data_IF_558259512490
#
_entry.id   IF_558259512490
#
_cell.length_a   1.000
_cell.length_b   1.000
_cell.length_c   1.000
_cell.angle_alpha   90.00
_cell.angle_beta   90.00
_cell.angle_gamma   90.00
#
_symmetry.space_group_name_H-M   'P 1'
#
loop_
_entity.id
_entity.type
_entity.pdbx_description
1 polymer ?
#
# COMPACT_ATOMS: atom_id res chain seq x y z
N UNK A 1 0.19 -9.60 -28.20
CA UNK A 1 1.10 -9.52 -27.25
C UNK A 1 0.77 -8.48 -27.08
N UNK A 2 0.34 -8.00 -25.52
CA UNK A 2 0.45 -7.19 -24.99
C UNK A 2 1.85 -6.00 -24.42
N UNK A 3 2.29 -4.96 -25.60
CA UNK A 3 3.32 -4.25 -25.21
C UNK A 3 3.40 -3.39 -24.02
N UNK A 4 4.60 -4.24 -23.15
CA UNK A 4 4.40 -3.64 -21.84
C UNK A 4 5.22 -2.15 -22.26
N UNK A 5 4.85 -0.77 -21.65
CA UNK A 5 5.04 0.57 -21.73
C UNK A 5 6.38 0.39 -20.46
N UNK A 6 7.58 0.99 -20.39
CA UNK A 6 8.57 0.74 -19.37
C UNK A 6 9.13 2.31 -19.62
N UNK A 7 8.83 2.99 -18.26
CA UNK A 7 8.95 4.37 -17.68
C UNK A 7 9.87 4.37 -17.00
N UNK A 8 11.48 4.43 -17.63
CA UNK A 8 12.98 4.51 -16.37
C UNK A 8 12.50 5.98 -15.52
N UNK A 9 11.97 6.21 -15.66
CA UNK A 9 11.94 7.71 -14.35
C UNK A 9 10.81 7.09 -13.36
N UNK A 10 9.77 6.51 -13.75
CA UNK A 10 9.36 6.13 -12.56
C UNK A 10 9.81 5.98 -11.14
N UNK A 11 10.28 5.10 -11.11
CA UNK A 11 11.21 5.12 -9.55
C UNK A 11 11.56 6.56 -9.15
N UNK A 12 12.60 7.51 -10.24
CA UNK A 12 12.84 8.68 -9.20
C UNK A 12 11.75 9.72 -9.52
N UNK A 13 10.49 9.47 -10.39
CA UNK A 13 9.30 10.29 -9.80
C UNK A 13 8.95 9.68 -8.81
N UNK A 14 8.77 8.55 -8.16
CA UNK A 14 8.29 8.40 -6.94
C UNK A 14 9.29 8.63 -5.37
N UNK A 15 10.92 8.39 -5.90
CA UNK A 15 11.57 8.81 -4.88
C UNK A 15 11.54 10.60 -4.49
N UNK A 16 11.16 11.18 -5.58
CA UNK A 16 11.08 12.56 -5.89
C UNK A 16 9.74 13.12 -4.70
N UNK A 17 8.88 12.10 -4.34
CA UNK A 17 7.63 12.35 -3.22
C UNK A 17 7.91 12.42 -2.02
N UNK A 18 7.66 13.12 -0.87
CA UNK A 18 7.13 13.14 0.74
C UNK A 18 7.07 11.67 0.86
N UNK A 19 7.68 10.60 1.58
CA UNK A 19 7.26 9.37 1.88
C UNK A 19 7.90 8.27 0.90
N UNK A 20 8.44 8.79 -0.56
CA UNK A 20 8.73 7.95 -1.77
C UNK A 20 10.43 8.21 -1.59
N UNK A 21 11.13 8.53 -0.47
CA UNK A 21 12.40 9.02 -1.06
C UNK A 21 13.55 7.85 -0.98
N UNK A 22 13.22 6.89 -0.01
CA UNK A 22 13.98 5.73 -0.04
C UNK A 22 13.65 4.35 -0.92
N UNK A 23 12.64 4.77 -1.94
CA UNK A 23 12.20 3.73 -3.13
C UNK A 23 13.68 3.05 -3.54
N UNK A 24 14.70 3.45 -3.48
CA UNK A 24 16.07 3.13 -4.19
C UNK A 24 16.68 2.45 -3.57
N UNK A 25 16.55 2.48 -2.28
CA UNK A 25 17.10 1.75 -1.14
C UNK A 25 16.64 0.04 -1.18
N UNK A 26 15.31 -0.19 -1.96
CA UNK A 26 15.00 -1.55 -1.93
C UNK A 26 16.03 -2.57 -2.23
N UNK A 27 16.42 -3.79 -1.97
CA UNK A 27 16.99 -4.68 -2.38
C UNK A 27 16.33 -5.80 -2.71
N UNK A 28 14.89 -5.66 -2.58
CA UNK A 28 13.84 -6.89 -2.60
C UNK A 28 14.03 -8.12 -1.97
N UNK A 29 14.35 -8.25 -0.83
CA UNK A 29 14.71 -9.11 0.55
C UNK A 29 13.86 -9.89 0.52
N UNK A 30 12.51 -9.23 0.38
CA UNK A 30 10.94 -9.85 1.09
C UNK A 30 10.04 -9.82 2.23
N UNK A 31 11.13 -9.10 2.99
CA UNK A 31 10.45 -9.03 4.15
C UNK A 31 9.08 -8.70 4.61
N UNK A 32 9.22 -7.70 3.69
CA UNK A 32 7.85 -6.86 3.38
C UNK A 32 6.53 -7.64 2.96
N UNK A 33 6.89 -8.73 2.64
CA UNK A 33 5.63 -9.62 1.64
C UNK A 33 5.29 -10.39 3.33
N UNK A 34 6.37 -11.05 3.73
CA UNK A 34 6.80 -12.06 4.53
C UNK A 34 6.00 -11.48 5.77
N UNK A 35 5.95 -10.42 6.14
CA UNK A 35 5.20 -9.50 7.30
C UNK A 35 3.82 -8.96 6.77
N UNK A 36 3.62 -9.35 5.74
CA UNK A 36 2.38 -8.29 5.72
C UNK A 36 0.88 -9.39 6.09
N UNK A 37 -0.27 -8.62 6.39
CA UNK A 37 -1.40 -9.58 6.79
C UNK A 37 -1.82 -9.55 5.79
N UNK A 38 -2.00 -8.42 4.41
CA UNK A 38 -2.77 -8.68 3.76
C UNK A 38 -2.45 -9.85 2.29
N UNK A 39 -1.25 -10.27 2.72
CA UNK A 39 -0.21 -11.36 1.77
C UNK A 39 -0.89 -12.37 2.24
N UNK A 40 -0.97 -12.81 3.64
CA UNK A 40 -1.36 -13.61 3.99
C UNK A 40 -2.73 -14.43 3.49
N UNK A 41 -3.02 -13.50 3.26
CA UNK A 41 -4.65 -13.81 3.16
C UNK A 41 -5.42 -13.73 1.82
N UNK A 42 -4.51 -13.38 0.66
CA UNK A 42 -4.54 -13.39 -0.79
C UNK A 42 -2.93 -13.07 -1.04
N UNK A 43 -3.39 -13.67 -2.57
CA UNK A 43 -2.08 -14.01 -3.41
C UNK A 43 -1.88 -12.81 -4.40
N UNK A 44 -3.04 -11.87 -4.68
CA UNK A 44 -3.24 -10.74 -5.31
C UNK A 44 -2.92 -9.49 -4.37
N UNK A 45 -1.90 -9.89 -3.52
CA UNK A 45 -1.23 -8.12 -2.99
C UNK A 45 0.42 -8.96 -2.47
N UNK A 46 1.49 -8.64 -3.21
CA UNK A 46 2.32 -8.80 -3.14
C UNK A 46 3.75 -7.63 -3.15
N UNK A 47 4.07 -7.06 -1.39
CA UNK A 47 4.53 -6.02 -1.53
C UNK A 47 6.12 -5.29 -1.97
N UNK A 48 6.75 -7.35 -2.02
CA UNK A 48 8.11 -7.07 -2.88
C UNK A 48 7.95 -7.15 -4.30
N UNK A 49 6.80 -7.56 -4.78
CA UNK A 49 6.13 -7.44 -6.49
C UNK A 49 5.85 -6.28 -6.66
N UNK A 50 5.33 -5.38 -5.93
CA UNK A 50 5.28 -4.05 -6.11
C UNK A 50 6.31 -3.03 -6.26
N UNK A 51 7.15 -3.42 -5.34
CA UNK A 51 8.78 -3.04 -5.40
C UNK A 51 9.43 -3.46 -6.45
N UNK A 52 9.50 -4.46 -7.30
CA UNK A 52 10.04 -4.84 -8.54
C UNK A 52 9.42 -4.10 -9.63
N UNK A 53 7.85 -3.75 -9.34
CA UNK A 53 7.38 -3.12 -10.73
C UNK A 53 8.09 -2.44 -10.61
N UNK A 54 8.21 -1.07 -9.68
CA UNK A 54 8.38 0.35 -9.47
C UNK A 54 9.79 0.32 -10.04
N UNK A 55 10.79 -0.53 -8.95
CA UNK A 55 11.82 -0.67 -9.88
C UNK A 55 12.57 -0.35 -11.35
N UNK A 56 11.87 -1.20 -11.91
CA UNK A 56 11.92 -1.60 -13.62
C UNK A 56 10.82 -1.11 -14.45
N UNK A 57 10.44 0.04 -13.66
CA UNK A 57 9.82 1.42 -14.93
C UNK A 57 8.42 0.71 -15.39
N UNK A 58 7.94 -0.14 -14.46
CA UNK A 58 6.47 -0.73 -15.03
C UNK A 58 5.32 -0.21 -14.83
N UNK A 59 4.84 1.14 -14.93
CA UNK A 59 4.23 2.26 -14.25
C UNK A 59 2.74 2.18 -14.67
N UNK A 60 2.32 1.86 -15.67
CA UNK A 60 1.13 2.06 -16.15
C UNK A 60 0.46 0.72 -15.23
N UNK A 61 1.11 -0.99 -15.20
CA UNK A 61 0.64 -1.67 -14.22
C UNK A 61 0.43 -1.49 -12.66
N UNK A 62 1.55 -0.73 -11.97
CA UNK A 62 1.13 -0.45 -10.83
C UNK A 62 0.55 0.50 -10.36
N UNK A 63 0.19 1.81 -11.26
CA UNK A 63 -1.18 2.48 -11.20
C UNK A 63 -2.43 1.62 -11.01
N UNK A 64 -2.43 1.50 -12.43
CA UNK A 64 -3.48 0.78 -12.63
C UNK A 64 -4.06 -0.41 -12.23
N UNK A 65 -3.19 -0.80 -12.07
CA UNK A 65 -3.61 -3.05 -11.15
C UNK A 65 -4.17 -2.90 -9.91
N UNK A 66 -4.63 -1.76 -9.41
CA UNK A 66 -5.63 -2.14 -8.31
C UNK A 66 -5.03 -2.70 -6.91
N UNK A 67 -3.70 -3.11 -7.00
CA UNK A 67 -3.20 -4.03 -5.98
C UNK A 67 -2.37 -2.58 -4.79
N UNK A 68 -2.05 -1.52 -5.40
CA UNK A 68 -1.78 -0.19 -4.33
C UNK A 68 -3.19 0.34 -3.26
N UNK A 69 -4.44 -0.41 -3.83
CA UNK A 69 -5.16 0.13 -2.97
C UNK A 69 -5.90 -1.22 -1.93
N UNK A 70 -5.24 -2.38 -1.92
CA UNK A 70 -5.30 -3.36 -0.68
C UNK A 70 -4.51 -3.33 0.44
N UNK A 71 -4.01 -2.41 0.14
CA UNK A 71 -2.68 -2.07 1.39
C UNK A 71 -3.17 -1.75 2.39
N UNK A 72 -3.63 -1.97 3.93
CA UNK A 72 -4.57 -1.17 4.96
C UNK A 72 -3.32 -0.91 5.82
N UNK A 73 -2.69 -0.25 5.41
CA UNK A 73 -1.69 0.85 5.75
C UNK A 73 -0.88 0.08 7.39
N UNK A 74 -0.93 -0.98 7.90
CA UNK A 74 -0.42 -1.64 8.88
C UNK A 74 0.96 -1.36 9.32
N UNK A 75 1.66 -0.72 8.33
CA UNK A 75 3.30 -0.11 8.56
C UNK A 75 3.84 -1.21 9.23
N UNK A 76 3.74 -2.36 9.52
CA UNK A 76 4.76 -4.09 9.42
C UNK A 76 5.74 -4.25 8.53
N UNK A 77 5.71 -3.47 7.82
CA UNK A 77 6.43 -3.81 6.42
C UNK A 77 7.70 -2.64 6.77
N UNK A 78 7.29 -1.49 7.13
CA UNK A 78 8.21 -0.05 7.69
C UNK A 78 9.14 -0.58 8.73
N UNK A 79 8.00 -0.86 9.80
CA UNK A 79 8.89 -1.89 11.13
C UNK A 79 10.19 -2.55 10.79
N UNK A 80 10.10 -3.72 10.17
CA UNK A 80 10.70 -4.55 9.86
C UNK A 80 11.58 -4.51 8.43
N UNK A 81 11.45 -3.71 7.66
CA UNK A 81 12.66 -2.99 6.50
C UNK A 81 13.86 -3.32 7.18
N UNK A 82 14.77 -3.92 6.87
CA UNK A 82 16.26 -4.23 6.52
C UNK A 82 17.01 -2.79 6.23
N UNK A 83 16.47 -1.77 5.19
CA UNK A 83 16.96 -0.67 4.39
C UNK A 83 15.76 0.51 4.42
N UNK A 84 15.24 0.58 5.61
CA UNK A 84 13.90 1.72 6.30
C UNK A 84 13.78 2.10 4.43
N UNK A 85 13.29 1.32 3.98
CA UNK A 85 12.45 2.05 2.99
C UNK A 85 10.79 2.48 2.46
N UNK A 86 10.24 2.10 3.70
CA UNK A 86 9.29 2.50 4.49
C UNK A 86 8.07 2.35 3.24
N UNK A 87 7.61 0.75 2.73
CA UNK A 87 6.62 0.63 1.82
C UNK A 87 5.49 1.05 2.06
N UNK A 88 4.68 1.14 3.29
CA UNK A 88 3.70 1.77 3.73
C UNK A 88 3.16 3.51 3.24
N UNK A 89 4.61 4.36 3.29
CA UNK A 89 4.70 5.15 2.42
C UNK A 89 4.79 5.73 1.11
N UNK A 90 5.22 4.74 0.80
CA UNK A 90 5.57 4.53 -1.03
C UNK A 90 4.35 4.12 -1.66
N UNK A 91 3.24 3.00 -0.87
CA UNK A 91 1.97 2.80 -1.42
C UNK A 91 1.48 4.38 -1.49
N UNK A 92 1.28 5.27 -0.23
CA UNK A 92 0.37 6.40 -0.60
C UNK A 92 0.92 7.41 -1.97
N UNK A 93 2.39 7.28 -1.67
CA UNK A 93 2.96 8.35 -2.90
C UNK A 93 2.31 7.64 -4.40
N UNK A 94 2.22 6.63 -4.13
CA UNK A 94 1.63 5.49 -5.75
C UNK A 94 -0.12 5.47 -5.89
N UNK A 95 -0.63 5.96 -4.69
CA UNK A 95 -2.09 6.27 -4.73
C UNK A 95 -2.22 7.58 -4.98
N UNK A 96 -1.53 8.81 -4.62
CA UNK A 96 -1.67 10.01 -5.15
C UNK A 96 -1.20 10.21 -6.40
N UNK A 97 -0.17 9.60 -6.69
CA UNK A 97 0.25 9.37 -8.77
C UNK A 97 -1.31 8.78 -9.03
N UNK A 98 -1.77 7.57 -8.96
CA UNK A 98 -2.70 7.35 -9.22
C UNK A 98 -3.91 7.90 -9.66
N UNK A 99 -4.18 8.67 -8.91
CA UNK A 99 -5.17 9.72 -8.98
C UNK A 99 -4.84 10.94 -9.83
N UNK A 100 -4.29 11.45 -9.17
CA UNK A 100 -3.18 12.76 -10.48
C UNK A 100 -3.27 12.35 -12.08
N UNK A 101 -2.64 11.28 -12.14
CA UNK A 101 -2.56 11.17 -13.56
C UNK A 101 -3.86 10.37 -14.09
N UNK A 102 -5.11 10.14 -13.50
CA UNK A 102 -6.65 9.73 -13.79
C UNK A 102 -6.84 8.21 -13.98
N UNK A 103 -5.59 7.59 -13.08
CA UNK A 103 -5.60 5.64 -13.09
C UNK A 103 -6.93 5.38 -12.44
N UNK A 104 -7.22 5.86 -11.71
CA UNK A 104 -8.19 5.30 -10.55
C UNK A 104 -9.59 6.42 -10.48
N UNK A 105 -10.28 5.76 -10.04
CA UNK A 105 -12.09 6.86 -9.76
C UNK A 105 -11.05 7.90 -8.61
N UNK A 106 -11.72 9.26 -8.80
CA UNK A 106 -11.67 9.91 -7.78
C UNK A 106 -11.89 9.70 -6.89
N UNK A 107 -13.21 9.61 -6.61
CA UNK A 107 -13.77 9.02 -5.11
C UNK A 107 -13.34 7.93 -4.28
N UNK A 108 -12.53 6.94 -5.53
CA UNK A 108 -11.73 5.76 -4.60
C UNK A 108 -11.05 5.91 -3.25
N UNK A 109 -9.96 6.54 -3.04
CA UNK A 109 -9.24 7.46 -1.73
C UNK A 109 -10.20 7.11 -0.64
N UNK A 110 -11.23 7.75 -0.79
CA UNK A 110 -12.13 8.10 0.55
C UNK A 110 -12.94 7.51 0.42
N UNK A 111 -13.62 6.46 -0.61
CA UNK A 111 -13.64 4.80 -0.51
C UNK A 111 -13.06 4.24 0.43
N UNK A 112 -12.37 4.22 0.30
CA UNK A 112 -11.39 2.72 0.72
C UNK A 112 -10.87 3.77 2.29
N UNK A 113 -10.87 4.87 2.48
CA UNK A 113 -10.60 5.66 3.83
C UNK A 113 -11.80 5.27 4.50
N UNK A 114 -12.89 5.47 4.06
CA UNK A 114 -14.70 5.06 4.66
C UNK A 114 -14.35 3.63 5.17
N UNK A 115 -14.51 3.00 4.37
CA UNK A 115 -14.24 1.44 4.66
C UNK A 115 -13.35 0.88 5.59
N UNK A 116 -12.06 1.06 5.65
CA UNK A 116 -11.04 0.98 6.73
C UNK A 116 -11.75 1.79 8.08
N UNK A 117 -12.25 2.82 7.98
CA UNK A 117 -12.56 3.17 9.71
C UNK A 117 -13.85 2.65 10.02
N UNK A 118 -14.62 2.28 9.30
CA UNK A 118 -15.81 0.88 9.54
C UNK A 118 -15.29 -0.06 9.84
N UNK A 119 -14.48 -1.02 9.43
CA UNK A 119 -13.89 -2.22 9.15
C UNK A 119 -13.17 -2.26 10.84
N UNK A 120 -12.17 -1.02 11.09
CA UNK A 120 -11.70 -0.75 12.77
C UNK A 120 -12.78 -1.04 13.47
N UNK A 121 -14.00 -0.07 13.39
CA UNK A 121 -14.98 0.23 14.25
C UNK A 121 -16.09 -1.00 14.77
N UNK A 122 -16.18 -1.88 13.81
CA UNK A 122 -16.52 -2.95 13.77
C UNK A 122 -15.79 -4.02 14.25
N UNK A 123 -14.31 -4.08 14.46
CA UNK A 123 -13.64 -5.07 14.98
C UNK A 123 -13.48 -4.66 16.53
N UNK A 124 -13.52 -3.45 16.72
CA UNK A 124 -13.36 -2.91 18.06
C UNK A 124 -14.96 -3.15 18.98
N UNK A 125 -15.74 -3.25 17.98
CA UNK A 125 -16.70 -3.04 18.92
C UNK A 125 -17.28 -5.32 19.20
N UNK A 126 -16.53 -5.75 18.25
CA UNK A 126 -16.59 -7.31 18.83
C UNK A 126 -15.75 -7.67 19.43
N UNK A 127 -14.37 -7.10 19.77
CA UNK A 127 -13.22 -7.03 20.57
C UNK A 127 -13.98 -6.80 22.20
N UNK A 128 -14.85 -5.73 22.46
CA UNK A 128 -15.54 -5.14 23.72
C UNK A 128 -16.07 -6.40 24.21
N UNK A 129 -16.88 -6.77 23.28
CA UNK A 129 -18.06 -8.15 23.18
C UNK A 129 -17.74 -9.26 23.84
N UNK A 130 -16.42 -9.55 23.25
CA UNK A 130 -15.55 -11.01 23.92
C UNK A 130 -14.75 -10.43 25.09
N UNK A 131 -14.37 -9.03 25.85
CA UNK A 131 -13.83 -8.90 26.30
C UNK A 131 -14.46 -8.23 27.84
N UNK A 132 -15.66 -8.11 27.26
CA UNK A 132 -16.53 -7.80 28.38
C UNK A 132 -16.70 -5.72 28.83
N UNK A 133 -15.83 -5.47 27.84
CA UNK A 133 -15.87 -3.80 28.39
C UNK A 133 -17.05 -2.81 27.34
N UNK A 134 -17.98 -2.67 28.24
CA UNK A 134 -18.52 -1.61 27.47
C UNK A 134 -18.04 -0.31 27.42
N UNK A 135 -17.14 0.17 26.82
CA UNK A 135 -16.61 1.46 26.66
C UNK A 135 -16.67 2.16 25.25
N UNK A 136 -17.79 2.96 26.03
CA UNK A 136 -18.42 3.86 24.74
C UNK A 136 -17.73 4.43 23.13
N UNK A 137 -17.81 4.02 21.99
CA UNK A 137 -16.63 4.61 21.15
C UNK A 137 -17.25 6.07 21.42
N UNK A 138 -15.74 7.18 21.10
CA UNK A 138 -15.44 8.62 20.97
C UNK A 138 -16.12 8.89 19.68
N UNK A 139 -17.32 9.56 19.57
CA UNK A 139 -18.10 10.20 18.45
C UNK A 139 -17.12 11.09 17.71
#
# INVERSE_FOLDING_TARGET
>A
MATVKIDMNFKNEVASRAGGERVLNCFLCGTCTAGCPISEITDDFNPRLIMREILAGRKDEVLSGGEIWKCYQCHTCVAHCPQDVRFADIIRVLREISVEEGKCKPDLPKKVEALSIKHRKELLDEVNKIVGTSKKSKK
#
